data_IF_421149257753
#
_entry.id   IF_421149257753
#
_cell.length_a   1.000
_cell.length_b   1.000
_cell.length_c   1.000
_cell.angle_alpha   90.00
_cell.angle_beta   90.00
_cell.angle_gamma   90.00
#
_symmetry.space_group_name_H-M   'P 1'
#
loop_
_entity.id
_entity.type
_entity.pdbx_description
1 polymer ?
#
# COMPACT_ATOMS: atom_id res chain seq x y z
N UNK A 1 5.43 8.73 3.63
CA UNK A 1 6.20 7.39 4.68
C UNK A 1 6.14 6.25 3.75
N UNK A 2 4.80 5.45 3.45
CA UNK A 2 5.59 4.11 2.95
C UNK A 2 6.86 3.87 1.93
N UNK A 3 6.54 5.33 0.75
CA UNK A 3 7.43 4.50 -0.04
C UNK A 3 8.91 5.18 0.50
N UNK A 4 8.98 5.57 1.83
CA UNK A 4 10.44 5.85 2.33
C UNK A 4 11.06 4.79 3.13
N UNK A 5 9.89 4.06 4.17
CA UNK A 5 9.93 3.11 4.55
C UNK A 5 10.12 1.88 3.50
N UNK A 6 9.74 1.44 2.61
CA UNK A 6 9.98 0.53 1.40
C UNK A 6 11.81 0.50 1.03
N UNK A 7 12.14 2.04 1.23
CA UNK A 7 13.24 2.20 0.19
C UNK A 7 14.37 1.86 1.19
N UNK A 8 13.98 1.98 2.71
CA UNK A 8 14.65 1.75 4.07
C UNK A 8 15.30 0.03 3.98
N UNK A 9 13.84 -0.42 3.19
CA UNK A 9 13.97 -2.28 3.63
C UNK A 9 14.68 -2.78 1.94
N UNK A 10 14.92 -1.36 1.31
CA UNK A 10 16.10 -1.92 0.15
C UNK A 10 15.07 -1.89 -1.46
N UNK A 11 14.07 -1.62 -1.52
CA UNK A 11 13.37 -1.31 -2.71
C UNK A 11 13.76 0.02 -3.21
N UNK A 12 14.34 -0.61 -4.78
CA UNK A 12 14.63 0.95 -5.34
C UNK A 12 13.75 1.69 -5.85
N UNK A 13 12.57 0.79 -6.14
CA UNK A 13 11.22 1.84 -6.82
C UNK A 13 10.06 1.29 -6.70
N UNK A 14 9.80 1.53 -5.50
CA UNK A 14 8.46 0.69 -4.87
C UNK A 14 6.91 1.16 -5.80
N UNK A 15 6.66 0.10 -6.50
CA UNK A 15 5.53 0.14 -6.99
C UNK A 15 4.15 0.29 -6.16
N UNK A 16 3.29 1.08 -6.38
CA UNK A 16 2.18 1.58 -5.08
C UNK A 16 0.85 1.58 -6.48
N UNK A 17 -0.15 1.36 -5.83
CA UNK A 17 -1.63 0.69 -6.18
C UNK A 17 -2.59 1.85 -5.08
N UNK A 18 -3.11 2.98 -5.50
CA UNK A 18 -3.99 3.87 -4.83
C UNK A 18 -5.17 3.20 -5.53
N UNK A 19 -5.91 2.25 -4.31
CA UNK A 19 -7.17 1.58 -4.69
C UNK A 19 -8.62 2.49 -4.53
N UNK A 20 -9.39 1.81 -5.51
CA UNK A 20 -10.92 3.04 -5.46
C UNK A 20 -11.46 1.65 -5.71
N UNK A 21 -13.26 1.78 -5.21
CA UNK A 21 -13.63 0.60 -5.71
C UNK A 21 -14.10 0.73 -7.18
N UNK A 22 -13.52 1.45 -8.10
CA UNK A 22 -13.69 1.79 -9.63
C UNK A 22 -12.81 2.55 -10.46
N UNK A 23 -11.95 2.04 -11.02
CA UNK A 23 -10.78 2.45 -12.15
C UNK A 23 -10.96 3.47 -12.48
N UNK A 24 -12.33 4.46 -12.89
CA UNK A 24 -12.36 5.30 -13.94
C UNK A 24 -12.91 6.70 -12.73
N UNK A 25 -12.10 7.49 -13.17
CA UNK A 25 -12.69 8.93 -11.94
C UNK A 25 -14.02 9.47 -12.25
N UNK A 26 -14.58 9.20 -11.08
CA UNK A 26 -15.84 9.72 -10.40
C UNK A 26 -15.87 11.33 -9.41
N UNK A 27 -16.30 12.64 -10.38
CA UNK A 27 -15.99 13.27 -8.84
C UNK A 27 -17.00 13.19 -7.91
N UNK A 28 -17.88 11.99 -7.54
CA UNK A 28 -18.72 11.87 -6.89
C UNK A 28 -18.09 10.50 -6.11
N UNK A 29 -17.09 10.47 -6.02
CA UNK A 29 -16.26 9.52 -5.34
C UNK A 29 -15.18 9.81 -5.22
N UNK A 30 -14.68 10.47 -3.83
CA UNK A 30 -13.59 10.88 -3.35
C UNK A 30 -12.43 10.07 -3.59
N UNK A 31 -12.15 8.24 -3.28
CA UNK A 31 -11.46 7.83 -3.79
C UNK A 31 -10.79 7.76 -5.26
N UNK A 32 -11.08 8.10 -5.87
CA UNK A 32 -11.11 7.54 -7.58
C UNK A 32 -10.75 9.25 -7.83
N UNK A 33 -10.56 10.10 -7.15
CA UNK A 33 -10.23 11.82 -7.30
C UNK A 33 -8.86 11.87 -6.92
N UNK A 34 -8.74 11.36 -5.64
CA UNK A 34 -7.65 11.10 -4.33
C UNK A 34 -6.44 10.41 -5.19
N UNK A 35 -6.86 9.42 -5.75
CA UNK A 35 -5.64 8.35 -6.18
C UNK A 35 -5.60 8.78 -7.62
N UNK A 36 -6.39 9.10 -8.70
CA UNK A 36 -5.80 9.87 -9.74
C UNK A 36 -5.04 10.99 -9.32
N UNK A 37 -5.21 11.96 -8.25
CA UNK A 37 -4.09 12.70 -7.55
C UNK A 37 -3.19 12.41 -7.55
N UNK A 38 -2.83 11.90 -7.04
CA UNK A 38 -1.35 10.65 -6.13
C UNK A 38 -1.01 10.31 -7.86
N UNK A 39 -1.38 9.80 -8.73
CA UNK A 39 -0.71 9.41 -10.08
C UNK A 39 -0.32 10.67 -10.99
N UNK A 40 -1.35 11.46 -10.63
CA UNK A 40 -0.55 12.78 -11.64
C UNK A 40 0.72 13.57 -10.76
N UNK A 41 0.65 13.65 -9.42
CA UNK A 41 1.76 14.12 -8.46
C UNK A 41 2.37 13.41 -8.50
N UNK A 42 3.22 12.24 -8.93
CA UNK A 42 3.70 11.04 -9.19
C UNK A 42 4.44 11.39 -10.51
N UNK A 43 3.65 11.72 -11.57
CA UNK A 43 4.06 11.58 -12.81
C UNK A 43 4.79 13.30 -12.76
N UNK A 44 3.95 14.08 -12.17
CA UNK A 44 4.63 15.68 -11.94
C UNK A 44 6.00 15.56 -11.46
N UNK A 45 6.81 14.37 -10.92
CA UNK A 45 7.57 14.16 -9.78
C UNK A 45 7.64 15.21 -8.41
N UNK A 46 6.52 15.49 -8.02
CA UNK A 46 6.07 15.45 -6.80
C UNK A 46 5.91 14.81 -5.97
N UNK A 47 5.84 13.42 -6.22
CA UNK A 47 6.16 12.49 -5.25
C UNK A 47 6.78 11.46 -6.16
N UNK A 48 8.42 11.58 -5.52
CA UNK A 48 9.09 10.92 -6.46
C UNK A 48 9.71 9.51 -5.64
N UNK A 49 10.68 8.68 -6.13
CA UNK A 49 11.23 7.09 -6.06
C UNK A 49 10.53 6.42 -6.10
N UNK A 50 9.49 6.34 -6.48
CA UNK A 50 8.07 5.43 -6.59
C UNK A 50 7.43 5.24 -8.25
N UNK A 51 6.73 4.28 -8.31
CA UNK A 51 5.45 4.26 -9.38
C UNK A 51 4.39 4.40 -8.72
N UNK A 52 3.47 5.57 -8.95
CA UNK A 52 2.24 5.48 -8.73
C UNK A 52 0.62 4.93 -9.80
N UNK A 53 0.22 4.37 -9.52
CA UNK A 53 -1.08 3.59 -10.19
C UNK A 53 -2.02 3.94 -9.53
N UNK A 54 -3.16 4.56 -10.32
CA UNK A 54 -4.80 4.31 -9.73
C UNK A 54 -5.38 5.55 -10.19
N UNK A 55 -6.77 5.53 -10.05
CA UNK A 55 -7.78 4.87 -9.20
C UNK A 55 -7.59 2.80 -9.89
N UNK A 56 -7.77 2.22 -8.85
CA UNK A 56 -7.67 0.60 -9.31
C UNK A 56 -8.32 0.12 -7.87
N UNK A 57 -8.86 -0.80 -8.56
CA UNK A 57 -9.94 -1.74 -7.67
C UNK A 57 -9.28 -3.17 -7.52
N UNK A 58 -9.13 -3.97 -6.24
CA UNK A 58 -8.14 -4.50 -5.37
C UNK A 58 -8.08 -5.47 -6.18
N UNK A 59 -8.94 -6.23 -6.96
CA UNK A 59 -8.86 -7.36 -7.86
C UNK A 59 -7.79 -6.72 -9.56
N UNK A 60 -8.27 -5.75 -9.68
CA UNK A 60 -7.68 -5.23 -10.67
C UNK A 60 -6.01 -4.89 -10.89
N UNK A 61 -5.50 -5.03 -9.30
CA UNK A 61 -4.21 -4.15 -8.33
C UNK A 61 -3.12 -5.64 -7.85
N UNK A 62 -4.73 -6.81 -7.85
CA UNK A 62 -3.71 -8.05 -7.86
C UNK A 62 -3.44 -9.20 -8.65
N UNK A 63 -4.56 -9.21 -9.82
CA UNK A 63 -4.69 -9.62 -10.94
C UNK A 63 -4.79 -9.18 -12.38
N UNK A 64 -3.20 -9.53 -13.44
CA UNK A 64 -3.07 -8.93 -14.37
C UNK A 64 -4.08 -9.32 -15.35
N UNK A 65 -4.47 -10.39 -15.32
CA UNK A 65 -5.76 -11.62 -16.28
C UNK A 65 -6.80 -10.29 -15.76
N UNK A 66 -7.81 -10.24 -14.76
CA UNK A 66 -8.62 -9.08 -14.41
C UNK A 66 -8.57 -7.91 -15.01
N UNK A 67 -7.11 -7.49 -14.99
CA UNK A 67 -6.90 -6.17 -15.71
C UNK A 67 -6.92 -6.12 -17.19
N UNK A 68 -6.61 -6.92 -17.84
CA UNK A 68 -6.54 -7.13 -18.87
C UNK A 68 -8.05 -7.61 -19.36
N UNK A 69 -8.91 -8.20 -18.65
CA UNK A 69 -10.48 -8.62 -18.98
C UNK A 69 -11.23 -7.17 -18.71
N UNK A 70 -10.92 -6.14 -17.81
CA UNK A 70 -11.44 -4.64 -18.27
C UNK A 70 -11.42 -3.90 -18.88
N UNK A 71 -10.19 -4.01 -19.33
CA UNK A 71 -9.22 -3.42 -20.52
C UNK A 71 -8.89 -1.71 -19.78
N UNK A 72 -8.06 -2.46 -18.18
CA UNK A 72 -7.10 -1.24 -17.98
C UNK A 72 -6.29 -1.26 -18.71
N UNK A 73 -5.44 -0.51 -18.90
CA UNK A 73 -3.94 -0.35 -19.21
C UNK A 73 -3.13 0.16 -17.64
N UNK A 74 -2.89 -0.99 -17.65
CA UNK A 74 -1.46 -0.90 -16.45
C UNK A 74 -0.87 -1.85 -16.20
N UNK A 75 0.78 -1.70 -16.44
CA UNK A 75 2.14 -1.82 -16.53
C UNK A 75 2.20 -2.70 -15.38
N UNK A 76 2.06 -2.38 -13.79
CA UNK A 76 2.35 -2.90 -13.09
C UNK A 76 1.22 -3.78 -12.10
N UNK A 77 -0.14 -4.00 -13.03
CA UNK A 77 -1.08 -4.79 -12.40
C UNK A 77 -1.02 -6.37 -12.15
N UNK A 78 -1.23 -6.49 -10.67
CA UNK A 78 -0.86 -7.84 -10.20
C UNK A 78 0.79 -7.94 -9.82
N UNK A 79 1.36 -6.79 -9.94
CA UNK A 79 2.63 -6.87 -9.68
C UNK A 79 3.11 -5.62 -8.44
N UNK A 80 1.93 -5.26 -7.50
CA UNK A 80 2.05 -4.21 -6.58
C UNK A 80 2.87 -4.26 -5.51
N UNK A 81 3.90 -3.76 -5.26
CA UNK A 81 4.35 -3.58 -3.62
C UNK A 81 3.25 -3.01 -2.58
N UNK A 82 2.86 -1.98 -2.70
CA UNK A 82 2.30 -1.48 -1.97
C UNK A 82 0.64 -0.80 -2.37
N UNK A 83 -0.21 -1.11 -1.36
CA UNK A 83 -1.40 -0.27 -1.60
C UNK A 83 -1.97 0.53 -0.50
N UNK A 84 -2.39 1.45 -1.42
CA UNK A 84 -2.90 2.88 -0.51
C UNK A 84 -4.41 2.34 -0.38
N UNK A 85 -5.10 2.32 0.77
CA UNK A 85 -6.72 2.39 0.72
C UNK A 85 -7.19 3.57 0.87
N UNK A 86 -8.28 3.80 0.45
CA UNK A 86 -9.15 4.57 0.56
C UNK A 86 -9.80 5.70 1.75
N UNK A 87 -10.10 4.54 2.79
CA UNK A 87 -10.01 4.95 4.41
C UNK A 87 -9.50 3.84 4.85
N UNK A 88 -9.77 4.22 6.29
CA UNK A 88 -9.74 3.34 7.43
C UNK A 88 -10.22 2.05 7.64
N UNK A 89 -11.60 2.45 6.88
CA UNK A 89 -12.59 0.97 6.93
C UNK A 89 -11.97 -0.25 6.17
N UNK A 90 -11.79 0.67 5.06
CA UNK A 90 -11.27 -0.51 3.75
C UNK A 90 -9.76 -0.65 4.38
N UNK A 91 -8.97 -0.21 5.00
CA UNK A 91 -7.66 -0.73 5.51
C UNK A 91 -7.99 -1.71 6.63
N UNK A 92 -8.88 -0.96 7.58
CA UNK A 92 -8.92 -2.24 8.53
C UNK A 92 -9.95 -3.67 8.18
N UNK A 93 -10.66 -3.72 7.25
CA UNK A 93 -11.15 -4.74 6.60
C UNK A 93 -10.27 -5.53 6.16
N UNK A 94 -9.51 -5.31 5.19
CA UNK A 94 -8.62 -5.61 4.07
C UNK A 94 -7.71 -6.35 5.06
N UNK A 95 -7.07 -6.02 6.01
CA UNK A 95 -5.72 -6.38 6.84
C UNK A 95 -6.54 -7.45 7.50
N UNK A 96 -7.57 -7.51 8.42
CA UNK A 96 -8.28 -8.34 8.61
C UNK A 96 -8.43 -9.71 7.95
N UNK A 97 -9.30 -9.24 6.91
CA UNK A 97 -9.58 -10.61 6.02
C UNK A 97 -8.10 -11.30 5.73
N UNK A 98 -6.83 -10.12 4.98
CA UNK A 98 -5.95 -11.04 4.77
C UNK A 98 -5.33 -12.25 6.05
N UNK A 99 -5.32 -11.28 7.15
CA UNK A 99 -5.54 -12.22 7.96
C UNK A 99 -6.15 -13.74 8.47
N UNK A 100 -6.74 -13.19 8.93
CA UNK A 100 -7.85 -14.54 9.13
C UNK A 100 -8.42 -15.44 8.19
N UNK A 101 -8.59 -14.85 6.91
CA UNK A 101 -8.79 -15.73 5.87
C UNK A 101 -7.95 -16.17 4.83
N UNK A 102 -6.84 -15.35 4.34
CA UNK A 102 -5.86 -15.70 3.37
C UNK A 102 -4.55 -16.05 4.59
N UNK A 103 -4.86 -16.21 5.58
CA UNK A 103 -3.51 -16.76 7.10
C UNK A 103 -2.43 -15.79 6.58
N UNK A 104 -2.22 -14.37 6.30
CA UNK A 104 -1.39 -13.84 6.18
C UNK A 104 -0.84 -13.45 7.15
N UNK A 105 0.90 -13.73 7.78
CA UNK A 105 1.51 -13.01 8.56
C UNK A 105 1.57 -10.92 8.49
N UNK A 106 1.56 -10.92 9.62
CA UNK A 106 1.32 -9.04 9.61
C UNK A 106 2.42 -8.45 10.54
N UNK A 107 2.99 -7.45 10.06
CA UNK A 107 3.76 -6.56 10.95
C UNK A 107 3.51 -5.50 10.90
N UNK A 108 3.18 -4.41 11.81
CA UNK A 108 2.25 -3.28 11.95
C UNK A 108 3.66 -1.96 12.37
N UNK A 109 3.19 -1.09 12.05
CA UNK A 109 4.45 -0.09 12.42
C UNK A 109 4.13 1.46 12.05
N UNK A 110 4.41 2.11 12.67
CA UNK A 110 3.46 3.78 12.24
C UNK A 110 4.85 4.36 12.03
N UNK A 111 4.75 5.20 10.95
CA UNK A 111 5.70 5.76 10.06
C UNK A 111 5.04 7.17 10.44
N UNK A 112 6.74 8.33 10.21
CA UNK A 112 6.57 9.59 10.16
C UNK A 112 6.84 10.31 11.61
N UNK A 113 7.21 9.46 12.59
CA UNK A 113 7.69 10.45 13.64
C UNK A 113 9.68 10.31 13.28
N UNK A 114 10.07 10.80 14.09
CA UNK A 114 11.45 10.91 14.13
C UNK A 114 12.27 9.33 14.28
N UNK A 115 11.26 8.44 14.59
CA UNK A 115 11.67 7.10 14.99
C UNK A 115 10.51 6.20 14.79
N UNK A 116 10.89 4.96 14.27
CA UNK A 116 9.26 4.15 13.92
C UNK A 116 9.01 3.55 14.91
N UNK A 117 7.46 3.69 15.28
CA UNK A 117 6.51 3.05 16.06
C UNK A 117 6.02 1.95 16.55
N UNK A 118 6.05 0.94 17.36
CA UNK A 118 5.20 0.01 17.21
C UNK A 118 4.20 -0.48 18.19
N UNK A 119 2.73 -0.69 17.29
CA UNK A 119 1.05 -0.25 18.05
C UNK A 119 0.84 -1.78 17.67
N UNK A 120 0.60 -2.71 18.54
CA UNK A 120 0.52 -3.51 18.24
C UNK A 120 -1.46 -4.09 18.64
N UNK A 121 -2.17 -4.34 18.30
CA UNK A 121 -3.79 -4.49 18.30
C UNK A 121 -3.54 -5.83 20.16
N UNK A 122 -4.84 -5.51 20.70
CA UNK A 122 -4.88 -6.49 22.20
C UNK A 122 -5.03 -7.96 21.44
N UNK A 123 -5.17 -8.19 20.32
CA UNK A 123 -5.28 -9.59 20.06
C UNK A 123 -4.01 -10.08 18.88
N UNK A 124 -3.71 -9.35 18.96
CA UNK A 124 -2.01 -9.47 18.28
C UNK A 124 -1.49 -11.14 18.59
N UNK A 125 -0.79 -12.10 17.82
CA UNK A 125 -0.37 -12.76 18.32
C UNK A 125 1.34 -12.60 18.26
N UNK A 126 2.19 -13.36 19.42
CA UNK A 126 3.48 -13.30 19.11
C UNK A 126 3.87 -13.09 18.09
N UNK A 127 4.13 -14.15 17.71
CA UNK A 127 4.49 -13.65 16.24
C UNK A 127 3.98 -12.53 15.19
N UNK A 128 2.83 -11.69 15.27
CA UNK A 128 2.65 -10.80 14.71
C UNK A 128 3.65 -9.34 15.40
N UNK A 129 3.70 -9.67 16.88
CA UNK A 129 4.40 -8.46 17.54
C UNK A 129 5.66 -8.89 17.12
N UNK A 130 6.37 -9.95 17.01
CA UNK A 130 7.93 -10.49 16.43
C UNK A 130 7.84 -9.10 15.12
N UNK A 131 7.39 -9.65 13.78
CA UNK A 131 7.33 -9.14 12.84
C UNK A 131 6.74 -7.56 12.67
N UNK A 132 6.53 -7.25 13.68
CA UNK A 132 6.42 -5.64 13.75
C UNK A 132 7.71 -4.90 14.22
N UNK A 133 8.37 -5.85 15.28
CA UNK A 133 9.46 -4.91 15.63
C UNK A 133 10.65 -5.48 14.72
N UNK A 134 10.85 -6.69 14.04
CA UNK A 134 11.65 -6.44 13.00
C UNK A 134 11.60 -5.59 11.98
N UNK A 135 10.62 -5.54 11.25
CA UNK A 135 9.98 -4.15 9.97
C UNK A 135 10.56 -2.90 11.15
N UNK A 136 10.01 -2.54 11.87
CA UNK A 136 10.22 -1.15 12.79
C UNK A 136 12.36 -1.21 12.94
N UNK A 137 12.85 -2.47 13.01
CA UNK A 137 14.31 -2.69 12.82
C UNK A 137 15.06 -2.25 11.49
N UNK A 138 14.33 -3.09 10.80
CA UNK A 138 14.92 -2.54 9.56
C UNK A 138 14.50 -1.07 8.88
N UNK A 139 13.49 -0.47 9.00
CA UNK A 139 13.16 0.91 9.21
C UNK A 139 13.94 2.19 9.82
N UNK A 140 14.02 1.83 10.60
CA UNK A 140 15.52 2.32 11.87
C UNK A 140 16.70 2.47 11.48
N UNK A 141 16.89 1.34 11.06
CA UNK A 141 18.40 1.24 10.23
C UNK A 141 18.75 1.41 8.86
N UNK A 142 18.65 2.99 8.41
CA UNK A 142 19.23 3.50 6.93
C UNK A 142 19.36 4.31 7.07
N UNK A 143 20.16 5.28 7.38
CA UNK A 143 21.34 6.29 6.53
C UNK A 143 21.91 5.86 5.91
N UNK A 144 21.54 5.58 4.42
CA UNK A 144 22.63 5.05 3.78
C UNK A 144 23.23 6.64 2.76
#
# INVERSE_FOLDING_TARGET
NAVEAMRKMGYKMPRVAALAAIEKVNPKMRATVEAAELKRMNREGLIQHCIVEGPLSYDVAMDKAIAHHKGVDCEYCGDFDALILPDIDAGNILGKCLIVTAKAEMGGVIMGAKVPIVLTSRGSSAEEKFFSIAVASLMAGQTL
#
